data_IF_362808753880
#
_entry.id   IF_362808753880
#
_cell.length_a   1.000
_cell.length_b   1.000
_cell.length_c   1.000
_cell.angle_alpha   90.00
_cell.angle_beta   90.00
_cell.angle_gamma   90.00
#
_symmetry.space_group_name_H-M   'P 1'
#
loop_
_entity.id
_entity.type
_entity.pdbx_description
1 polymer ?
#
# COMPACT_ATOMS: atom_id res chain seq x y z
N UNK A 1 22.15 -22.29 -7.45
CA UNK A 1 21.87 -22.35 -9.35
C UNK A 1 20.66 -23.36 -9.18
N UNK A 2 19.68 -22.04 -9.63
CA UNK A 2 18.53 -22.59 -10.00
C UNK A 2 18.34 -23.57 -11.21
N UNK A 3 17.38 -24.41 -11.29
CA UNK A 3 16.68 -25.57 -11.99
C UNK A 3 16.10 -24.77 -13.20
N UNK A 4 16.38 -24.23 -13.82
CA UNK A 4 15.93 -23.74 -15.65
C UNK A 4 15.36 -24.43 -16.20
N UNK A 5 15.68 -26.09 -15.91
CA UNK A 5 14.52 -27.35 -16.94
C UNK A 5 13.66 -27.66 -16.61
N UNK A 6 12.70 -27.27 -15.64
CA UNK A 6 11.39 -27.35 -14.92
C UNK A 6 10.41 -26.60 -15.95
N UNK A 7 11.24 -25.35 -16.49
CA UNK A 7 9.75 -24.71 -16.59
C UNK A 7 9.99 -25.23 -18.47
N UNK A 8 8.76 -25.98 -18.62
CA UNK A 8 8.44 -26.56 -19.86
C UNK A 8 8.82 -25.39 -21.05
N UNK A 9 8.61 -25.92 -22.44
CA UNK A 9 8.84 -24.87 -23.41
C UNK A 9 7.86 -25.38 -24.39
N UNK A 10 7.07 -23.78 -24.20
CA UNK A 10 6.19 -23.69 -25.01
C UNK A 10 6.54 -23.98 -26.64
N UNK A 11 6.46 -24.65 -27.48
CA UNK A 11 6.37 -24.73 -28.74
C UNK A 11 5.25 -23.36 -29.51
N UNK A 12 6.37 -22.50 -30.17
CA UNK A 12 6.01 -21.37 -31.87
C UNK A 12 6.05 -21.40 -32.82
N UNK A 13 4.85 -21.20 -34.02
CA UNK A 13 5.08 -21.49 -35.31
C UNK A 13 6.21 -20.41 -35.50
N UNK A 14 7.06 -19.93 -35.38
CA UNK A 14 8.41 -18.66 -35.46
C UNK A 14 9.30 -19.61 -36.45
N UNK A 15 9.73 -17.88 -37.76
CA UNK A 15 10.14 -18.36 -38.46
C UNK A 15 11.96 -18.17 -37.65
N UNK A 16 12.99 -19.39 -37.70
CA UNK A 16 13.87 -19.09 -37.06
C UNK A 16 14.92 -18.08 -37.45
N UNK A 17 15.09 -18.26 -38.32
CA UNK A 17 15.85 -17.23 -39.85
C UNK A 17 15.31 -15.85 -39.22
N UNK A 18 14.30 -15.30 -39.44
CA UNK A 18 14.21 -13.67 -39.01
C UNK A 18 13.96 -13.75 -37.72
N UNK A 19 13.59 -14.00 -36.74
CA UNK A 19 13.10 -14.27 -35.22
C UNK A 19 14.30 -13.16 -34.70
N UNK A 20 13.44 -12.09 -34.26
CA UNK A 20 14.44 -10.82 -33.47
C UNK A 20 13.78 -10.88 -32.06
N UNK A 21 14.41 -10.99 -30.69
CA UNK A 21 14.13 -10.42 -29.60
C UNK A 21 13.90 -9.19 -29.70
N UNK A 22 12.55 -8.33 -29.31
CA UNK A 22 12.82 -7.09 -29.17
C UNK A 22 12.73 -6.60 -27.53
N UNK A 23 12.18 -7.38 -26.58
CA UNK A 23 12.23 -7.10 -24.95
C UNK A 23 12.36 -8.64 -24.45
N UNK A 24 12.18 -8.64 -23.59
CA UNK A 24 11.80 -9.35 -22.12
C UNK A 24 11.35 -10.46 -22.50
N UNK A 25 9.90 -10.10 -23.16
CA UNK A 25 8.37 -10.98 -23.61
C UNK A 25 7.93 -10.43 -24.61
N UNK A 26 8.72 -10.03 -25.65
CA UNK A 26 8.57 -9.81 -26.85
C UNK A 26 9.09 -9.82 -27.92
N UNK A 27 8.62 -10.63 -28.49
CA UNK A 27 9.56 -11.03 -30.15
C UNK A 27 8.74 -10.21 -31.31
N UNK A 28 9.50 -10.45 -32.67
CA UNK A 28 8.81 -10.98 -33.96
C UNK A 28 9.35 -11.68 -35.02
N UNK A 29 8.91 -11.79 -35.69
CA UNK A 29 9.91 -12.36 -37.15
C UNK A 29 8.77 -11.81 -38.59
N UNK A 30 9.77 -12.09 -39.54
CA UNK A 30 8.87 -11.89 -40.60
C UNK A 30 7.63 -12.14 -40.96
N UNK A 31 7.11 -13.25 -40.33
CA UNK A 31 5.57 -13.45 -40.87
C UNK A 31 4.49 -13.46 -39.59
N UNK A 32 5.48 -12.94 -38.55
CA UNK A 32 4.23 -13.04 -37.09
C UNK A 32 5.34 -11.75 -35.62
N UNK A 33 4.09 -11.29 -34.99
CA UNK A 33 4.68 -10.46 -33.59
C UNK A 33 4.17 -11.67 -32.55
N UNK A 34 5.20 -12.15 -31.60
CA UNK A 34 4.91 -12.66 -30.10
C UNK A 34 5.07 -11.83 -29.33
N UNK A 35 3.89 -12.51 -28.10
CA UNK A 35 4.09 -11.82 -26.41
C UNK A 35 4.53 -13.50 -26.01
N UNK A 36 5.35 -14.12 -25.15
CA UNK A 36 6.25 -15.07 -24.40
C UNK A 36 5.85 -15.95 -25.58
N UNK A 37 4.62 -17.15 -25.70
CA UNK A 37 4.20 -18.07 -26.80
C UNK A 37 3.51 -17.68 -27.71
N UNK A 38 2.28 -16.54 -27.75
CA UNK A 38 1.30 -16.72 -28.40
C UNK A 38 1.56 -15.62 -29.35
N UNK A 39 1.05 -15.68 -30.36
CA UNK A 39 1.50 -14.78 -31.27
C UNK A 39 -0.22 -13.67 -31.23
N UNK A 40 0.45 -12.53 -31.52
CA UNK A 40 -0.28 -11.43 -31.44
C UNK A 40 -1.04 -10.77 -32.62
N UNK A 41 -0.67 -11.01 -33.62
CA UNK A 41 -1.16 -10.60 -35.11
C UNK A 41 -2.73 -10.30 -35.21
N UNK A 42 -3.12 -10.44 -34.70
CA UNK A 42 -4.71 -9.98 -34.52
C UNK A 42 -4.96 -8.66 -33.62
N UNK A 43 -4.38 -8.59 -32.21
CA UNK A 43 -4.16 -7.21 -31.63
C UNK A 43 -3.13 -6.09 -31.81
N UNK A 44 -2.33 -6.73 -32.95
CA UNK A 44 -1.16 -5.34 -32.96
C UNK A 44 -1.07 -5.35 -34.15
N UNK A 45 -0.75 -3.50 -34.92
CA UNK A 45 -0.23 -3.71 -36.42
C UNK A 45 1.63 -3.80 -36.44
N UNK A 46 1.75 -4.91 -37.11
CA UNK A 46 3.13 -5.53 -37.09
C UNK A 46 4.33 -4.92 -37.29
N UNK A 47 3.50 -4.02 -38.60
CA UNK A 47 4.58 -3.29 -39.34
C UNK A 47 4.95 -2.00 -38.98
N UNK A 48 4.44 -1.77 -37.85
CA UNK A 48 4.65 -0.29 -37.03
C UNK A 48 4.96 -0.87 -35.57
N UNK A 49 4.74 -2.44 -35.53
CA UNK A 49 5.19 -2.72 -33.90
C UNK A 49 6.62 -2.44 -33.37
N UNK A 50 6.76 -2.02 -31.53
CA UNK A 50 8.15 -1.81 -31.19
C UNK A 50 7.39 -2.22 -29.68
N UNK A 51 8.83 -3.04 -28.75
CA UNK A 51 8.26 -3.26 -28.09
C UNK A 51 9.45 -2.55 -26.87
N UNK A 52 9.60 -2.34 -25.27
CA UNK A 52 10.13 -2.13 -24.24
C UNK A 52 9.44 -3.62 -23.23
N UNK A 53 10.49 -3.14 -22.32
CA UNK A 53 10.04 -4.02 -21.44
C UNK A 53 8.86 -3.71 -20.48
N UNK A 54 8.06 -4.96 -20.38
CA UNK A 54 6.61 -4.64 -20.20
C UNK A 54 5.48 -3.16 -20.71
N UNK A 55 6.09 -3.47 -21.77
CA UNK A 55 4.69 -2.41 -22.63
C UNK A 55 5.21 -2.59 -24.14
N UNK A 56 4.13 -2.38 -25.12
CA UNK A 56 4.50 -2.30 -26.10
C UNK A 56 3.65 -1.03 -27.09
N UNK A 57 4.00 -0.95 -28.35
CA UNK A 57 3.37 -0.17 -29.06
C UNK A 57 3.62 -0.37 -30.43
N UNK A 58 2.40 0.27 -31.11
CA UNK A 58 2.28 0.34 -32.63
C UNK A 58 2.13 1.92 -33.02
N UNK A 59 2.18 2.31 -34.12
CA UNK A 59 1.39 3.83 -34.64
C UNK A 59 -0.05 4.09 -34.44
N UNK A 60 -1.28 3.70 -33.85
CA UNK A 60 -2.08 3.29 -33.33
C UNK A 60 -2.36 3.46 -31.91
N UNK A 61 -1.54 2.55 -31.29
CA UNK A 61 -1.86 2.23 -29.75
C UNK A 61 -0.36 2.12 -28.90
N UNK A 62 -1.17 2.28 -27.30
CA UNK A 62 -0.06 2.05 -26.53
C UNK A 62 -0.56 0.56 -25.79
N UNK A 63 0.35 -0.05 -25.88
CA UNK A 63 -0.05 -1.59 -25.15
C UNK A 63 0.36 -2.18 -23.55
N UNK A 64 -0.55 -2.87 -23.00
CA UNK A 64 0.59 -3.34 -21.61
C UNK A 64 -0.03 -4.73 -21.70
N UNK A 65 1.02 -5.65 -21.19
CA UNK A 65 0.79 -7.00 -20.83
C UNK A 65 -0.37 -6.95 -19.97
N UNK A 66 -1.90 -7.80 -20.46
CA UNK A 66 -2.84 -7.87 -20.09
C UNK A 66 -2.55 -8.72 -18.56
N UNK A 67 -1.77 -9.72 -17.98
CA UNK A 67 -1.44 -9.59 -17.08
C UNK A 67 -0.71 -8.84 -15.40
N UNK A 68 0.05 -7.34 -16.48
CA UNK A 68 0.22 -6.52 -15.76
C UNK A 68 -0.77 -5.12 -15.21
N UNK A 69 -1.84 -5.68 -15.62
CA UNK A 69 -3.25 -4.45 -15.53
C UNK A 69 -3.58 -5.18 -14.35
N UNK A 70 -4.31 -3.89 -13.20
CA UNK A 70 -5.17 -4.35 -12.13
C UNK A 70 -6.07 -5.93 -12.50
N UNK A 71 -6.46 -6.28 -11.56
CA UNK A 71 -7.55 -7.40 -11.71
C UNK A 71 -8.60 -6.90 -11.77
N UNK A 72 -9.12 -5.56 -11.31
CA UNK A 72 -10.71 -5.23 -11.56
C UNK A 72 -10.67 -5.12 -13.29
N UNK A 73 -9.72 -4.39 -14.07
CA UNK A 73 -9.52 -4.40 -15.36
C UNK A 73 -9.63 -5.58 -16.12
N UNK A 74 -8.96 -6.43 -15.49
CA UNK A 74 -8.63 -8.34 -16.20
C UNK A 74 -10.02 -8.82 -15.75
N UNK A 75 -10.70 -8.56 -14.79
CA UNK A 75 -12.68 -9.24 -14.72
C UNK A 75 -13.38 -8.62 -15.64
N UNK A 76 -12.96 -7.39 -15.71
CA UNK A 76 -14.07 -6.65 -16.80
C UNK A 76 -13.93 -7.10 -18.49
N UNK A 77 -12.48 -7.21 -18.65
CA UNK A 77 -12.54 -6.90 -20.09
C UNK A 77 -13.43 -8.22 -20.75
N UNK A 78 -13.03 -9.58 -20.03
CA UNK A 78 -13.32 -10.98 -20.40
C UNK A 78 -12.78 -11.49 -21.61
N UNK A 79 -11.76 -10.60 -22.39
CA UNK A 79 -11.01 -11.36 -23.46
C UNK A 79 -9.73 -12.61 -23.08
N UNK A 80 -9.59 -12.89 -24.47
CA UNK A 80 -8.29 -14.08 -24.61
C UNK A 80 -7.26 -13.39 -24.97
N UNK A 81 -7.42 -12.04 -25.70
CA UNK A 81 -6.19 -10.80 -26.00
C UNK A 81 -5.41 -10.86 -25.02
N UNK A 82 -3.96 -11.04 -24.96
CA UNK A 82 -3.15 -10.68 -24.01
C UNK A 82 -2.69 -9.27 -24.11
N UNK A 83 -2.81 -8.45 -24.87
CA UNK A 83 -2.37 -7.06 -24.64
C UNK A 83 -3.42 -6.26 -24.19
N UNK A 84 -3.37 -4.98 -23.27
CA UNK A 84 -4.53 -4.42 -22.83
C UNK A 84 -4.02 -2.84 -23.55
N UNK A 85 -4.82 -2.44 -24.35
CA UNK A 85 -4.85 -1.03 -25.16
C UNK A 85 -4.91 0.06 -24.24
N UNK A 86 -4.05 0.95 -23.80
CA UNK A 86 -4.27 2.19 -22.93
C UNK A 86 -4.81 3.13 -23.93
N UNK A 87 -6.06 3.16 -23.93
CA UNK A 87 -7.16 4.04 -24.82
C UNK A 87 -7.08 5.37 -24.40
N UNK A 88 -6.64 5.91 -25.70
CA UNK A 88 -6.31 7.71 -25.95
C UNK A 88 -4.94 7.87 -25.77
N UNK A 89 -4.07 6.88 -25.35
CA UNK A 89 -2.60 7.47 -24.91
C UNK A 89 -1.51 7.40 -26.17
N UNK A 90 -1.10 8.37 -26.11
CA UNK A 90 -0.12 8.69 -27.94
C UNK A 90 0.93 7.66 -27.91
N UNK A 91 1.05 6.73 -29.16
CA UNK A 91 2.12 5.59 -28.46
C UNK A 91 3.42 6.35 -28.96
N UNK A 92 3.50 7.86 -29.58
CA UNK A 92 5.26 8.14 -29.97
C UNK A 92 5.90 9.03 -28.43
N UNK A 93 4.77 9.76 -27.66
CA UNK A 93 4.80 10.32 -26.22
C UNK A 93 4.55 9.44 -25.26
N UNK A 94 4.10 8.45 -25.28
CA UNK A 94 3.64 7.71 -24.05
C UNK A 94 4.74 7.67 -23.15
N UNK A 95 4.53 7.97 -21.95
CA UNK A 95 6.12 7.64 -21.06
C UNK A 95 5.34 6.79 -19.61
N UNK A 96 5.51 5.67 -19.11
CA UNK A 96 5.02 5.03 -17.90
C UNK A 96 6.23 5.63 -16.90
N UNK A 97 5.37 6.25 -15.81
CA UNK A 97 6.32 6.29 -14.50
C UNK A 97 6.21 5.27 -13.67
N UNK A 98 7.37 5.32 -13.35
CA UNK A 98 8.51 3.89 -12.30
C UNK A 98 7.48 4.09 -11.14
N UNK A 99 6.55 4.71 -10.27
CA UNK A 99 6.16 4.92 -9.37
C UNK A 99 4.49 5.27 -9.31
N UNK A 100 3.45 4.55 -8.45
CA UNK A 100 2.12 4.26 -8.13
C UNK A 100 1.46 4.62 -9.51
N UNK A 101 1.37 3.22 -10.56
CA UNK A 101 0.83 3.08 -11.76
C UNK A 101 0.61 4.69 -12.66
N UNK A 102 1.24 5.31 -12.30
CA UNK A 102 0.96 6.62 -13.05
C UNK A 102 1.91 6.66 -14.73
N UNK A 103 0.89 6.74 -15.11
CA UNK A 103 1.57 7.37 -16.69
C UNK A 103 1.34 8.98 -17.44
N UNK A 104 1.88 9.26 -18.59
CA UNK A 104 1.74 10.69 -18.71
C UNK A 104 2.31 10.37 -20.79
N UNK A 105 1.12 11.15 -21.74
CA UNK A 105 1.65 11.38 -22.55
C UNK A 105 1.55 13.30 -23.11
N UNK A 106 2.40 13.43 -24.07
CA UNK A 106 2.15 15.03 -24.37
C UNK A 106 0.26 15.86 -24.02
N UNK A 107 -0.43 15.26 -23.62
CA UNK A 107 -1.54 16.21 -23.44
C UNK A 107 -2.32 15.15 -22.46
N UNK A 108 -2.13 13.91 -21.75
CA UNK A 108 -2.95 12.92 -21.26
C UNK A 108 -1.71 12.59 -19.91
N UNK A 109 -2.63 12.75 -18.72
CA UNK A 109 -2.22 12.23 -17.54
C UNK A 109 -2.98 10.90 -17.50
N UNK A 110 -2.51 9.57 -16.87
CA UNK A 110 -3.32 8.32 -17.13
C UNK A 110 -2.71 7.89 -15.27
N UNK A 111 -3.52 7.33 -14.78
CA UNK A 111 -3.48 6.27 -13.86
C UNK A 111 -4.11 4.86 -14.22
N UNK A 112 -3.94 4.10 -13.76
CA UNK A 112 -3.73 2.60 -14.25
C UNK A 112 -3.82 2.05 -15.50
N UNK A 113 -3.54 3.05 -16.20
CA UNK A 113 -3.88 3.18 -17.54
C UNK A 113 -5.41 3.28 -18.38
N UNK A 114 -5.80 4.45 -17.10
CA UNK A 114 -6.65 4.98 -18.21
C UNK A 114 -6.45 6.78 -18.16
N UNK A 115 -7.06 7.25 -19.14
CA UNK A 115 -6.86 8.85 -18.94
C UNK A 115 -7.51 9.50 -17.96
N UNK A 116 -7.15 10.31 -17.15
CA UNK A 116 -7.66 10.78 -16.07
C UNK A 116 -7.51 12.57 -16.40
N UNK A 117 -8.98 12.77 -16.36
CA UNK A 117 -9.28 14.47 -16.15
C UNK A 117 -9.32 15.47 -15.17
N UNK A 118 -7.84 15.87 -15.44
CA UNK A 118 -7.44 16.97 -14.55
C UNK A 118 -6.18 18.24 -15.57
N UNK A 119 -6.07 19.03 -15.09
CA UNK A 119 -5.35 19.90 -15.62
C UNK A 119 -3.97 20.00 -15.79
N UNK A 120 -3.32 19.47 -16.90
CA UNK A 120 -2.42 18.73 -17.25
C UNK A 120 -1.04 19.30 -17.21
N UNK A 121 -1.18 20.24 -16.73
CA UNK A 121 0.29 21.04 -16.62
C UNK A 121 0.56 21.10 -15.24
N UNK A 122 -0.34 21.51 -14.03
CA UNK A 122 0.10 21.42 -12.47
C UNK A 122 -0.59 20.13 -12.26
N UNK A 123 -1.09 19.49 -12.77
CA UNK A 123 -1.61 17.55 -11.82
C UNK A 123 -0.28 17.47 -11.38
N UNK A 124 -0.17 16.83 -10.05
CA UNK A 124 0.81 16.54 -9.73
C UNK A 124 0.74 15.39 -8.48
N UNK A 125 1.05 13.79 -8.44
CA UNK A 125 0.44 12.90 -7.59
C UNK A 125 1.64 13.63 -6.49
N UNK A 126 0.83 13.25 -5.08
CA UNK A 126 1.15 14.05 -3.94
C UNK A 126 2.10 12.81 -2.92
N UNK A 127 1.20 11.93 -2.73
CA UNK A 127 1.93 11.00 -1.84
C UNK A 127 0.78 9.14 -2.14
N UNK A 128 0.79 8.71 -1.32
CA UNK A 128 0.17 7.40 -1.82
C UNK A 128 -1.24 7.43 -2.13
N UNK A 129 -2.11 8.47 -1.34
CA UNK A 129 -3.33 8.85 -1.25
C UNK A 129 -3.85 9.51 -1.55
N UNK A 130 -2.98 10.84 -2.20
CA UNK A 130 -3.53 11.70 -3.01
C UNK A 130 -2.71 12.50 -4.22
N UNK A 131 -3.27 13.13 -4.77
CA UNK A 131 -2.54 14.02 -5.91
C UNK A 131 -3.64 15.21 -6.02
N UNK A 132 -3.16 16.43 -6.51
CA UNK A 132 -4.10 17.53 -7.27
C UNK A 132 -3.46 17.52 -8.58
N UNK A 133 -4.45 18.60 -8.74
CA UNK A 133 -4.17 19.51 -9.76
C UNK A 133 -4.16 21.46 -9.26
N UNK A 134 -4.37 22.34 -10.35
CA UNK A 134 -4.60 23.50 -9.94
C UNK A 134 -5.99 24.07 -9.03
N UNK A 135 -6.91 22.98 -9.41
CA UNK A 135 -8.38 23.52 -9.05
C UNK A 135 -8.72 22.57 -8.15
N UNK A 136 -8.13 21.23 -7.96
CA UNK A 136 -8.77 20.32 -6.81
C UNK A 136 -7.80 19.58 -6.61
N UNK A 137 -8.27 19.00 -4.88
CA UNK A 137 -7.36 17.91 -4.56
C UNK A 137 -8.06 16.75 -5.04
N UNK A 138 -7.31 15.38 -5.03
CA UNK A 138 -8.08 13.69 -5.66
C UNK A 138 -7.88 12.85 -4.55
N UNK A 139 -8.81 11.92 -4.17
CA UNK A 139 -7.95 11.00 -3.42
C UNK A 139 -7.65 10.14 -4.55
N UNK A 140 -6.53 9.37 -4.25
CA UNK A 140 -6.24 8.28 -4.80
C UNK A 140 -6.54 6.72 -4.71
N UNK A 141 -7.76 5.97 -4.87
CA UNK A 141 -8.01 4.69 -5.12
C UNK A 141 -7.21 3.83 -5.76
N UNK A 142 -7.58 2.74 -5.28
CA UNK A 142 -6.19 1.56 -6.23
C UNK A 142 -6.68 1.22 -7.26
N UNK A 143 -8.03 2.14 -8.13
CA UNK A 143 -8.65 1.96 -9.28
C UNK A 143 -9.12 3.01 -10.06
N UNK A 144 -8.89 4.08 -9.35
CA UNK A 144 -9.16 5.62 -9.88
C UNK A 144 -8.51 6.52 -9.00
N UNK A 145 -9.24 8.12 -9.75
CA UNK A 145 -8.75 9.27 -8.38
C UNK A 145 -9.95 9.62 -8.41
N UNK A 146 -10.50 10.26 -6.75
CA UNK A 146 -11.55 10.98 -7.03
C UNK A 146 -11.57 12.40 -6.33
N UNK A 147 -12.15 13.26 -6.92
CA UNK A 147 -12.33 14.40 -6.35
C UNK A 147 -12.34 14.65 -5.31
N UNK A 148 -11.66 15.41 -4.58
CA UNK A 148 -12.29 15.60 -2.39
C UNK A 148 -12.14 17.39 -2.04
N UNK A 149 -12.94 17.52 -1.44
CA UNK A 149 -13.31 18.49 -0.91
C UNK A 149 -12.33 19.24 0.24
N UNK A 150 -10.93 19.64 -0.64
CA UNK A 150 -9.95 19.81 0.12
C UNK A 150 -9.49 21.48 -0.65
N UNK A 151 -8.86 22.04 -0.31
CA UNK A 151 -8.00 23.41 -0.59
C UNK A 151 -6.67 23.14 -1.46
N UNK A 152 -6.58 22.58 -1.92
CA UNK A 152 -5.62 22.92 -3.02
C UNK A 152 -4.26 23.59 -2.93
N UNK A 153 -4.85 25.26 -2.83
CA UNK A 153 -4.45 26.14 -2.94
C UNK A 153 -3.30 26.24 -1.10
N UNK A 154 -3.49 25.75 -0.31
CA UNK A 154 -3.08 25.79 0.92
C UNK A 154 -2.65 24.37 1.10
N UNK A 155 -3.27 23.52 0.59
CA UNK A 155 -2.53 22.10 0.83
C UNK A 155 -0.88 21.72 0.68
N UNK A 156 -0.76 21.40 1.84
CA UNK A 156 0.42 20.87 2.76
C UNK A 156 0.70 19.58 2.68
N UNK A 157 2.11 18.44 2.31
CA UNK A 157 2.21 17.26 2.73
C UNK A 157 3.29 17.07 3.63
N UNK A 158 2.14 15.77 4.57
CA UNK A 158 2.82 15.96 6.13
C UNK A 158 4.08 14.55 5.79
N UNK A 159 3.37 13.48 4.74
CA UNK A 159 4.36 12.46 4.66
C UNK A 159 3.37 11.40 3.61
N UNK A 160 3.87 10.29 3.44
CA UNK A 160 3.49 9.45 2.57
C UNK A 160 1.50 8.82 2.40
N UNK A 161 1.09 9.45 3.32
CA UNK A 161 0.31 9.00 3.95
C UNK A 161 -1.07 10.66 4.14
N UNK A 162 -0.48 11.29 4.88
CA UNK A 162 -1.38 12.10 5.66
C UNK A 162 -0.47 14.00 4.47
N UNK A 163 -1.64 14.39 4.44
CA UNK A 163 -1.70 16.11 3.69
C UNK A 163 -2.65 16.71 4.98
N UNK A 164 -2.39 18.02 4.77
CA UNK A 164 -3.05 18.99 5.62
C UNK A 164 -3.33 20.10 4.28
N UNK A 165 -4.84 20.82 4.82
CA UNK A 165 -4.80 22.28 4.27
C UNK A 165 -4.88 23.06 5.43
N UNK A 166 -5.29 24.41 5.12
CA UNK A 166 -5.26 25.76 5.98
C UNK A 166 -5.99 25.52 7.41
N UNK A 167 -6.80 24.04 7.42
CA UNK A 167 -7.36 23.83 9.02
C UNK A 167 -7.72 22.59 9.08
N UNK A 168 -7.59 21.71 8.54
CA UNK A 168 -7.05 20.53 8.83
C UNK A 168 -6.42 19.53 8.28
N UNK A 169 -5.94 18.63 9.48
CA UNK A 169 -5.12 16.94 8.34
C UNK A 169 -5.91 16.40 7.91
N UNK A 170 -5.86 15.40 6.54
CA UNK A 170 -6.74 14.44 6.23
C UNK A 170 -6.20 13.00 6.26
N UNK A 171 -7.05 12.21 6.44
CA UNK A 171 -6.03 10.67 6.37
C UNK A 171 -7.23 9.95 5.14
N UNK A 172 -6.97 9.68 4.41
CA UNK A 172 -7.72 8.51 3.71
C UNK A 172 -7.57 6.78 3.79
N UNK A 173 -8.15 6.07 4.46
CA UNK A 173 -8.88 5.18 5.12
C UNK A 173 -9.35 4.22 3.58
N UNK A 174 -8.52 3.61 3.13
CA UNK A 174 -9.64 2.63 1.78
C UNK A 174 -10.02 1.34 3.22
N UNK A 175 -9.27 0.79 3.75
CA UNK A 175 -9.10 -0.07 4.81
C UNK A 175 -9.63 -0.56 5.86
N UNK A 176 -10.31 -1.10 6.49
CA UNK A 176 -10.18 -1.08 7.94
C UNK A 176 -10.79 -2.44 8.73
N UNK A 177 -9.79 -3.08 9.24
CA UNK A 177 -10.59 -4.94 9.47
C UNK A 177 -10.72 -5.66 8.82
N UNK A 178 -10.03 -5.63 7.44
CA UNK A 178 -10.34 -6.43 6.05
C UNK A 178 -11.95 -6.05 5.40
N UNK A 179 -12.28 -5.12 5.88
CA UNK A 179 -13.44 -4.58 4.93
C UNK A 179 -13.28 -3.33 5.00
N UNK A 180 -13.60 -2.65 3.61
CA UNK A 180 -13.71 -1.36 2.57
C UNK A 180 -14.51 -0.41 3.16
N UNK A 181 -13.88 1.02 3.66
CA UNK A 181 -14.60 1.85 4.63
C UNK A 181 -14.12 2.94 3.95
N UNK A 182 -13.69 3.20 3.13
CA UNK A 182 -12.86 4.51 1.83
C UNK A 182 -13.44 5.97 2.63
N UNK A 183 -12.99 6.00 4.10
CA UNK A 183 -13.15 7.07 4.84
C UNK A 183 -12.58 8.27 4.75
N UNK A 184 -12.21 9.48 4.88
CA UNK A 184 -11.37 10.52 4.54
C UNK A 184 -11.50 11.14 6.16
N UNK A 185 -10.47 10.52 6.99
CA UNK A 185 -10.85 11.35 8.34
C UNK A 185 -10.54 12.72 8.27
N UNK A 186 -10.01 13.80 9.08
CA UNK A 186 -10.21 15.47 9.18
C UNK A 186 -10.10 15.29 10.42
N UNK A 187 -8.99 15.86 11.15
CA UNK A 187 -8.21 16.77 11.86
C UNK A 187 -7.76 18.19 11.81
N UNK A 188 -8.90 19.24 12.95
CA UNK A 188 -8.46 20.23 13.12
C UNK A 188 -7.36 20.39 13.89
N UNK A 189 -6.30 21.43 13.43
CA UNK A 189 -5.04 21.88 14.28
C UNK A 189 -4.66 22.97 13.96
N UNK A 190 -3.98 23.46 15.48
CA UNK A 190 -3.78 25.23 15.35
C UNK A 190 -2.65 25.44 14.60
N UNK A 191 -1.43 25.04 14.70
CA UNK A 191 -0.30 25.26 14.36
C UNK A 191 0.56 23.89 13.17
N UNK A 192 0.58 24.38 11.65
CA UNK A 192 1.44 22.93 11.15
C UNK A 192 2.69 23.04 11.68
N UNK A 193 3.19 24.05 12.07
CA UNK A 193 5.12 23.04 12.39
C UNK A 193 4.84 22.80 13.81
N UNK A 194 3.84 22.75 14.65
CA UNK A 194 3.05 21.27 15.26
C UNK A 194 3.35 20.08 15.21
N UNK A 195 3.15 19.40 13.70
CA UNK A 195 2.38 18.15 13.39
C UNK A 195 4.06 17.80 13.02
N UNK A 196 3.97 16.53 13.76
CA UNK A 196 4.89 15.40 13.16
C UNK A 196 4.56 14.07 12.90
N UNK A 197 5.03 14.00 11.33
CA UNK A 197 4.51 13.14 10.58
C UNK A 197 5.71 11.59 10.54
N UNK A 198 6.81 12.24 11.19
CA UNK A 198 8.61 11.18 10.96
C UNK A 198 8.06 9.46 10.88
N UNK A 199 6.92 9.24 12.02
CA UNK A 199 6.71 7.84 12.65
C UNK A 199 5.54 7.76 11.07
N UNK A 200 5.53 6.78 10.81
CA UNK A 200 4.14 6.13 9.45
C UNK A 200 2.79 5.99 10.12
N UNK A 201 3.04 5.46 11.67
CA UNK A 201 1.63 4.43 12.23
C UNK A 201 1.05 5.89 13.18
N UNK A 202 2.22 6.60 13.22
CA UNK A 202 1.71 7.55 14.72
C UNK A 202 1.96 9.00 14.03
N UNK A 203 1.05 9.60 13.90
CA UNK A 203 1.32 11.15 13.85
C UNK A 203 0.51 12.32 15.06
N UNK A 204 1.51 13.37 15.72
CA UNK A 204 1.64 14.17 16.55
C UNK A 204 1.06 15.31 16.14
N UNK A 205 0.21 16.18 16.10
CA UNK A 205 0.28 16.92 16.02
C UNK A 205 -0.74 18.09 17.62
N UNK A 206 -0.20 19.25 17.53
CA UNK A 206 -0.18 19.84 18.73
C UNK A 206 -0.38 18.96 20.37
N UNK A 207 -1.04 18.96 20.50
CA UNK A 207 -1.06 18.03 22.19
C UNK A 207 -1.63 16.48 21.86
N UNK A 208 -2.22 16.35 20.81
CA UNK A 208 -3.21 15.03 20.30
C UNK A 208 -2.08 14.14 19.52
N UNK A 209 -2.30 12.75 19.38
CA UNK A 209 -1.83 11.89 19.24
C UNK A 209 -2.93 10.66 17.57
N UNK A 210 -2.61 10.46 16.51
CA UNK A 210 -3.41 9.90 16.02
C UNK A 210 -2.33 8.93 15.88
N UNK A 211 -3.22 7.67 15.57
CA UNK A 211 -2.62 6.26 15.64
C UNK A 211 -4.22 5.62 13.82
N UNK A 212 -3.07 5.32 13.01
CA UNK A 212 -3.80 4.48 12.21
C UNK A 212 -5.52 5.22 11.90
N UNK A 213 -4.82 7.11 11.51
CA UNK A 213 -6.10 7.68 11.42
C UNK A 213 -7.48 7.71 12.21
N UNK A 214 -7.30 7.07 13.61
CA UNK A 214 -8.31 6.80 14.75
C UNK A 214 -7.11 7.86 16.16
N UNK A 215 -7.62 8.53 16.19
CA UNK A 215 -7.76 9.51 17.82
C UNK A 215 -7.55 8.98 18.71
N UNK A 216 -6.35 8.75 19.02
CA UNK A 216 -6.12 8.49 20.56
C UNK A 216 -6.74 9.53 21.77
N UNK A 217 -7.88 9.39 21.90
CA UNK A 217 -8.83 10.79 22.94
C UNK A 217 -8.16 10.45 24.37
N UNK A 218 -7.41 9.10 24.77
CA UNK A 218 -7.05 9.08 26.08
C UNK A 218 -5.40 10.04 26.21
N UNK A 219 -4.94 10.38 24.70
CA UNK A 219 -3.19 10.58 24.85
C UNK A 219 -3.14 11.74 24.81
N UNK A 220 -1.67 12.54 25.12
CA UNK A 220 -1.34 13.12 24.80
C UNK A 220 -0.12 13.45 24.96
N UNK A 221 0.51 14.38 23.69
CA UNK A 221 1.38 14.25 23.18
C UNK A 221 3.10 14.12 23.74
N UNK A 222 2.71 15.12 24.95
CA UNK A 222 3.62 15.27 26.09
C UNK A 222 4.19 13.83 26.78
N UNK A 223 3.00 13.15 26.84
CA UNK A 223 3.35 11.52 27.90
C UNK A 223 3.21 10.50 26.98
N UNK A 224 2.67 10.63 26.17
CA UNK A 224 2.69 9.02 24.89
C UNK A 224 4.06 8.89 24.46
N UNK A 225 4.22 7.60 24.74
CA UNK A 225 5.44 6.62 24.28
C UNK A 225 5.77 5.63 23.11
N UNK A 226 5.88 5.65 22.37
CA UNK A 226 5.88 4.31 21.31
C UNK A 226 6.90 3.75 22.43
N UNK A 227 6.44 2.55 22.51
CA UNK A 227 7.73 1.45 23.30
C UNK A 227 8.30 0.89 21.79
N UNK A 228 9.72 0.67 22.10
CA UNK A 228 10.56 0.25 21.19
C UNK A 228 10.70 -0.95 20.40
N UNK A 229 10.34 -1.14 19.62
CA UNK A 229 9.60 -2.99 18.99
C UNK A 229 9.81 -2.82 17.38
N UNK A 230 10.07 -3.96 16.66
CA UNK A 230 9.81 -3.77 15.49
C UNK A 230 8.75 -3.31 14.56
N UNK A 231 7.49 -3.71 15.33
CA UNK A 231 6.18 -3.37 14.78
C UNK A 231 5.28 -1.75 15.46
N UNK A 232 6.25 -1.85 16.19
CA UNK A 232 5.95 -0.29 17.31
C UNK A 232 4.43 -0.30 17.53
N UNK A 233 3.82 -1.06 18.03
CA UNK A 233 2.53 -1.45 18.21
C UNK A 233 1.86 -0.99 19.45
N UNK A 234 3.15 -1.13 20.42
CA UNK A 234 2.77 -0.74 21.59
C UNK A 234 3.32 0.79 22.10
N UNK A 235 2.09 1.24 22.86
CA UNK A 235 2.30 2.22 23.39
C UNK A 235 1.71 2.52 24.88
N UNK A 236 2.61 3.91 25.11
CA UNK A 236 2.08 4.29 26.68
C UNK A 236 1.86 5.67 27.21
N UNK A 237 0.67 5.70 27.89
CA UNK A 237 1.40 7.36 28.97
C UNK A 237 1.18 7.12 30.42
N UNK A 238 1.09 7.95 30.86
CA UNK A 238 0.94 8.17 32.37
C UNK A 238 0.22 7.24 33.26
N UNK A 239 -0.98 7.07 31.79
CA UNK A 239 -2.13 6.00 32.58
C UNK A 239 -2.80 5.08 32.48
N UNK A 240 -2.42 4.86 30.65
CA UNK A 240 -3.04 3.69 30.39
C UNK A 240 -1.62 2.91 28.91
N UNK A 241 -2.18 2.18 29.30
CA UNK A 241 -0.86 1.23 27.51
C UNK A 241 -2.14 0.98 26.43
N UNK A 242 -1.54 1.23 25.18
CA UNK A 242 -2.21 0.77 24.27
C UNK A 242 -1.77 -0.65 23.48
N UNK A 243 -2.14 -0.64 22.83
CA UNK A 243 -1.64 -1.65 21.91
C UNK A 243 -2.77 -1.11 20.35
N UNK A 244 -1.91 -0.85 19.15
CA UNK A 244 -2.27 -0.52 18.04
C UNK A 244 -3.16 0.78 18.17
N UNK A 245 -3.18 1.77 18.69
CA UNK A 245 -3.82 3.14 19.07
C UNK A 245 -4.84 2.59 20.16
N UNK A 246 -4.99 1.52 20.31
CA UNK A 246 -6.65 0.50 20.90
C UNK A 246 -6.14 0.52 22.95
N UNK A 247 -6.46 1.17 23.75
CA UNK A 247 -6.77 1.03 25.35
C UNK A 247 -6.22 -0.09 26.06
N UNK A 248 -5.73 -1.05 26.62
CA UNK A 248 -5.61 -2.08 27.18
C UNK A 248 -6.31 -1.97 28.14
N UNK A 249 -7.35 -2.33 28.75
CA UNK A 249 -7.83 -2.30 29.81
C UNK A 249 -7.78 -3.29 31.46
N UNK A 250 -7.23 -2.53 31.89
CA UNK A 250 -6.66 -3.55 33.63
C UNK A 250 -5.00 -2.96 33.51
N UNK A 251 -4.75 -2.69 32.17
CA UNK A 251 -2.65 -2.86 32.51
C UNK A 251 -1.91 -2.01 33.67
N UNK A 252 -1.29 -2.67 34.01
CA UNK A 252 -0.36 -1.48 35.42
C UNK A 252 0.73 -1.22 34.28
N UNK A 253 0.85 0.16 34.24
CA UNK A 253 1.56 1.19 33.37
C UNK A 253 2.90 1.19 33.66
N UNK A 254 3.41 0.83 35.17
CA UNK A 254 4.54 1.12 35.65
C UNK A 254 5.42 -0.09 35.45
N UNK A 255 4.83 -1.48 35.68
CA UNK A 255 5.31 -2.50 35.33
C UNK A 255 5.18 -2.69 34.25
N UNK A 256 4.73 -2.65 33.26
CA UNK A 256 4.09 -2.64 31.80
C UNK A 256 5.68 -2.82 30.77
N UNK A 257 5.67 -4.07 30.43
CA UNK A 257 7.17 -4.52 29.71
C UNK A 257 6.51 -5.18 28.37
N UNK A 258 7.39 -5.00 27.25
CA UNK A 258 7.31 -5.85 26.02
C UNK A 258 8.18 -7.00 26.49
N UNK A 259 8.26 -8.31 25.34
CA UNK A 259 9.03 -9.44 25.37
C UNK A 259 10.11 -9.29 24.01
N UNK A 260 10.91 -10.19 23.89
CA UNK A 260 11.66 -10.23 22.76
C UNK A 260 10.79 -10.36 21.46
N UNK A 261 9.64 -11.10 21.44
CA UNK A 261 8.87 -11.00 20.73
C UNK A 261 7.43 -10.14 21.24
N UNK A 262 7.85 -9.03 19.97
CA UNK A 262 6.72 -7.80 20.24
C UNK A 262 5.14 -8.01 20.18
N UNK A 263 4.50 -9.60 20.00
CA UNK A 263 3.35 -9.55 20.06
C UNK A 263 2.96 -10.13 21.12
N UNK A 264 3.91 -10.43 22.25
CA UNK A 264 3.81 -10.82 23.73
C UNK A 264 4.46 -9.35 24.56
N UNK A 265 3.18 -9.22 25.34
CA UNK A 265 3.69 -8.21 26.66
C UNK A 265 3.44 -8.02 28.17
N UNK A 266 4.19 -8.03 29.24
CA UNK A 266 3.33 -8.35 30.72
C UNK A 266 3.36 -6.84 31.39
N UNK A 267 2.49 -6.98 32.54
CA UNK A 267 2.81 -6.56 33.30
C UNK A 267 2.96 -7.24 34.98
N UNK A 268 2.62 -6.68 35.89
CA UNK A 268 3.06 -7.30 36.93
C UNK A 268 1.89 -8.00 37.77
N UNK A 269 0.60 -8.56 37.12
CA UNK A 269 -0.73 -9.05 36.67
C UNK A 269 -0.87 -9.81 36.38
N UNK A 270 0.42 -9.80 34.85
CA UNK A 270 -0.80 -10.25 33.40
C UNK A 270 0.35 -10.54 32.59
N UNK A 271 -0.22 -11.58 31.74
CA UNK A 271 0.71 -11.37 30.28
C UNK A 271 -0.56 -11.37 29.46
N UNK A 272 0.06 -10.67 28.12
CA UNK A 272 -0.73 -9.91 27.07
C UNK A 272 -0.33 -10.63 25.67
N UNK A 273 -1.11 -11.20 24.65
CA UNK A 273 -1.12 -10.67 23.20
C UNK A 273 -1.52 -9.93 22.23
N UNK A 274 -0.99 -9.23 21.45
CA UNK A 274 -1.80 -8.65 20.28
C UNK A 274 -2.44 -7.68 21.24
N UNK A 275 -2.11 -7.33 22.59
CA UNK A 275 -2.81 -6.12 23.35
C UNK A 275 -3.74 -6.86 24.06
N UNK A 276 -4.13 -8.06 23.71
CA UNK A 276 -5.46 -8.93 24.73
C UNK A 276 -4.84 -9.64 26.08
N UNK A 277 -5.21 -9.71 27.07
CA UNK A 277 -4.80 -10.10 28.62
C UNK A 277 -5.06 -11.77 28.04
N UNK A 278 -4.23 -12.41 28.34
CA UNK A 278 -4.19 -14.15 28.70
C UNK A 278 -4.66 -14.07 29.57
N UNK A 279 -5.70 -15.53 29.60
CA UNK A 279 -6.16 -15.81 31.19
C UNK A 279 -5.41 -17.40 31.70
N UNK A 280 -5.50 -17.59 32.71
CA UNK A 280 -4.68 -18.63 33.41
C UNK A 280 -2.77 -19.23 33.43
N UNK A 281 -2.87 -17.99 32.71
CA UNK A 281 -1.19 -17.66 32.49
C UNK A 281 -0.61 -17.77 33.67
N UNK A 282 0.44 -18.85 34.12
CA UNK A 282 1.07 -18.04 35.07
C UNK A 282 2.17 -17.29 34.91
N UNK A 283 2.76 -16.60 35.40
CA UNK A 283 3.62 -14.86 34.62
C UNK A 283 4.53 -15.52 34.90
N UNK A 284 5.37 -16.11 35.99
CA UNK A 284 6.42 -16.41 36.36
C UNK A 284 7.08 -17.53 35.46
N UNK A 285 6.22 -18.25 34.50
CA UNK A 285 7.37 -19.23 33.97
C UNK A 285 6.63 -19.12 32.57
N UNK A 286 6.10 -17.95 32.26
CA UNK A 286 5.69 -17.38 30.98
C UNK A 286 6.63 -16.72 29.99
N UNK A 287 7.24 -17.39 29.61
CA UNK A 287 8.73 -16.68 28.24
C UNK A 287 8.84 -17.76 27.28
N UNK A 288 10.01 -17.54 26.20
CA UNK A 288 10.68 -18.48 25.59
C UNK A 288 11.37 -19.51 26.36
N UNK A 289 10.93 -20.94 25.96
CA UNK A 289 11.81 -21.80 26.72
C UNK A 289 13.28 -21.96 26.46
N UNK A 290 13.91 -21.14 25.46
CA UNK A 290 15.51 -21.35 24.91
C UNK A 290 15.66 -19.91 23.96
N UNK A 291 16.71 -19.87 23.98
CA UNK A 291 17.06 -18.59 23.57
C UNK A 291 17.31 -19.07 21.81
N UNK A 292 16.83 -20.47 21.70
CA UNK A 292 17.13 -20.63 19.72
C UNK A 292 16.20 -21.43 19.04
N UNK A 293 15.09 -21.44 20.04
CA UNK A 293 14.05 -22.32 19.16
C UNK A 293 12.62 -21.10 19.75
N UNK A 294 11.38 -21.02 18.85
CA UNK A 294 10.67 -19.85 19.03
C UNK A 294 9.37 -20.60 19.82
N UNK A 295 9.36 -21.12 20.50
CA UNK A 295 8.46 -21.59 21.42
C UNK A 295 8.42 -20.96 22.72
N UNK A 296 6.97 -20.96 23.07
CA UNK A 296 6.61 -20.16 24.15
C UNK A 296 6.08 -21.02 25.46
N UNK A 297 6.45 -21.12 26.67
CA UNK A 297 5.95 -22.30 27.76
C UNK A 297 4.48 -21.38 27.73
N UNK A 298 3.22 -22.27 28.01
CA UNK A 298 2.39 -21.82 28.63
C UNK A 298 2.10 -22.90 29.59
N UNK A 299 2.23 -22.51 30.73
CA UNK A 299 1.75 -23.45 31.91
C UNK A 299 0.52 -23.06 32.48
N UNK A 300 -0.21 -23.70 32.53
CA UNK A 300 -1.99 -22.81 32.98
C UNK A 300 -1.95 -23.26 34.36
N UNK A 301 -2.43 -22.39 34.97
CA UNK A 301 -2.94 -23.17 36.49
C UNK A 301 -3.98 -23.59 36.64
N UNK A 302 -4.40 -24.84 37.13
CA UNK A 302 -5.89 -25.58 36.28
C UNK A 302 -7.25 -24.83 36.97
N UNK A 303 -7.49 -24.63 36.30
CA UNK A 303 -9.14 -24.00 36.46
C UNK A 303 -9.83 -24.65 37.85
N UNK A 304 -10.46 -23.97 38.41
CA UNK A 304 -10.97 -24.38 39.88
C UNK A 304 -12.36 -24.75 39.36
N UNK A 305 -12.46 -25.98 39.36
CA UNK A 305 -14.13 -26.32 38.95
C UNK A 305 -15.09 -25.50 39.87
N UNK A 306 -15.77 -24.84 39.81
CA UNK A 306 -16.64 -24.48 40.59
C UNK A 306 -17.85 -25.11 41.23
N UNK A 307 -17.82 -25.52 42.56
CA UNK A 307 -18.63 -26.24 43.76
C UNK A 307 -19.95 -25.74 43.67
#
# INVERSE_FOLDING_TARGET
MGNWFELGNSKVDADVASFEPLAREFAKDKDHVFYKDYIIDAEVDRSTFRAGEAIAYDTNHVYIPLEMVSYDIQDTLKTDDQLFIVAGADPETFERLDDWDWGKDAKNWFYNYRTIAVDYESFTPINTNFCKDINQVYIRTSSEILPCNIDAKTLKIINDRYVADARYIYDYVAWQNQKEVNTLHTFSYEDFERIDGTDSDYLYFDNQVIYDGILIEDATRATFKVLDSPTKAYAKNDQYVYYSGKKICGADVESFRLYDYDQYARDKNHVYCWGIKMEGVDIESFGPKEKTVGYIVIKTTPMQEAK
#
